data_IF_043842010667
#
_entry.id   IF_043842010667
#
_cell.length_a   1.000
_cell.length_b   1.000
_cell.length_c   1.000
_cell.angle_alpha   90.00
_cell.angle_beta   90.00
_cell.angle_gamma   90.00
#
_symmetry.space_group_name_H-M   'P 1'
#
loop_
_entity.id
_entity.type
_entity.pdbx_description
1 polymer ?
#
# COMPACT_ATOMS: atom_id res chain seq x y z
N UNK A 1 -24.27 59.66 21.54
CA UNK A 1 -23.90 59.46 22.52
C UNK A 1 -24.15 58.54 23.07
N UNK A 2 -23.49 56.95 23.19
CA UNK A 2 -21.74 57.78 23.44
C UNK A 2 -21.29 55.57 23.37
N UNK A 3 -20.40 55.47 22.34
CA UNK A 3 -18.94 55.02 22.77
C UNK A 3 -18.69 54.09 23.54
N UNK A 4 -18.54 52.83 23.21
CA UNK A 4 -17.47 51.87 23.22
C UNK A 4 -16.76 51.94 24.52
N UNK A 5 -16.86 50.64 24.89
CA UNK A 5 -15.54 49.24 25.46
C UNK A 5 -16.29 47.87 25.31
N UNK A 6 -16.34 46.59 24.74
CA UNK A 6 -15.25 46.22 23.91
C UNK A 6 -14.50 44.70 24.99
N UNK A 7 -14.59 44.07 24.37
CA UNK A 7 -14.01 42.40 24.37
C UNK A 7 -14.78 41.46 25.44
N UNK A 8 -15.49 40.29 24.86
CA UNK A 8 -15.53 38.88 25.35
C UNK A 8 -17.26 38.45 24.76
N UNK A 9 -16.49 37.83 23.25
CA UNK A 9 -16.16 36.53 22.89
C UNK A 9 -17.27 36.23 22.36
N UNK A 10 -17.74 35.80 20.45
CA UNK A 10 -18.47 35.48 19.66
C UNK A 10 -17.98 33.92 19.84
N UNK A 11 -19.14 33.08 20.65
CA UNK A 11 -19.07 31.52 20.29
C UNK A 11 -20.46 31.03 21.15
N UNK A 12 -21.47 31.14 19.87
CA UNK A 12 -22.85 30.72 20.49
C UNK A 12 -23.51 30.82 19.61
N UNK A 13 -23.48 29.85 18.46
CA UNK A 13 -25.02 29.09 17.69
C UNK A 13 -25.16 28.37 16.83
N UNK A 14 -23.60 28.30 16.35
CA UNK A 14 -23.72 26.75 15.30
C UNK A 14 -22.73 25.45 15.71
N UNK A 15 -22.92 25.30 16.59
CA UNK A 15 -21.60 24.10 17.29
C UNK A 15 -22.82 22.70 17.66
N UNK A 16 -24.06 23.61 17.67
CA UNK A 16 -25.02 22.48 18.48
C UNK A 16 -25.76 21.67 17.44
N UNK A 17 -25.97 21.92 16.22
CA UNK A 17 -26.92 21.49 15.19
C UNK A 17 -26.31 20.47 14.20
N UNK A 18 -24.56 20.99 14.40
CA UNK A 18 -23.99 20.30 13.61
C UNK A 18 -23.76 18.81 14.20
N UNK A 19 -23.30 18.41 15.59
CA UNK A 19 -22.77 17.52 16.39
C UNK A 19 -24.81 16.58 16.67
N UNK A 20 -25.77 17.22 16.31
CA UNK A 20 -27.19 16.20 16.65
C UNK A 20 -27.29 15.45 15.09
N UNK A 21 -26.54 16.29 13.78
CA UNK A 21 -26.62 15.55 12.74
C UNK A 21 -25.83 14.24 12.14
N UNK A 22 -24.85 14.62 12.89
CA UNK A 22 -23.34 13.59 13.22
C UNK A 22 -23.66 12.66 14.43
N UNK A 23 -24.02 12.81 15.06
CA UNK A 23 -24.71 11.66 15.85
C UNK A 23 -26.08 10.81 15.41
N UNK A 24 -26.90 11.20 14.60
CA UNK A 24 -27.93 10.77 14.21
C UNK A 24 -27.82 10.26 13.04
N UNK A 25 -26.79 10.71 12.54
CA UNK A 25 -26.22 9.65 10.87
C UNK A 25 -24.78 8.30 11.49
N UNK A 26 -24.70 8.71 13.05
CA UNK A 26 -23.97 7.74 13.25
C UNK A 26 -24.98 6.34 14.02
N UNK A 27 -26.33 6.86 14.52
CA UNK A 27 -26.80 6.40 14.85
C UNK A 27 -27.85 5.23 13.80
N UNK A 28 -27.93 6.00 12.39
CA UNK A 28 -29.01 5.13 11.42
C UNK A 28 -27.56 4.50 10.54
N UNK A 29 -25.98 4.45 10.58
CA UNK A 29 -25.33 3.51 10.06
C UNK A 29 -25.20 2.20 11.30
N UNK A 30 -25.64 2.49 12.29
CA UNK A 30 -25.49 1.24 13.73
C UNK A 30 -26.58 0.49 13.28
N UNK A 31 -28.08 0.95 12.83
CA UNK A 31 -29.17 0.50 13.08
C UNK A 31 -29.06 0.09 11.64
N UNK A 32 -28.49 0.60 10.62
CA UNK A 32 -28.50 -0.51 9.28
C UNK A 32 -27.11 -1.82 8.93
N UNK A 33 -26.63 -1.62 9.96
CA UNK A 33 -25.96 -2.62 10.35
C UNK A 33 -26.03 -4.18 10.96
N UNK A 34 -27.03 -3.56 11.95
CA UNK A 34 -28.10 -4.51 13.00
C UNK A 34 -28.91 -5.28 12.16
N UNK A 35 -29.53 -4.70 11.16
CA UNK A 35 -30.38 -5.38 10.56
C UNK A 35 -30.05 -6.23 9.65
N UNK A 36 -28.94 -6.22 9.17
CA UNK A 36 -28.37 -7.38 8.26
C UNK A 36 -27.86 -8.47 8.87
N UNK A 37 -27.27 -8.57 10.23
CA UNK A 37 -26.91 -9.56 11.20
C UNK A 37 -28.52 -10.71 11.76
N UNK A 38 -29.38 -9.88 12.02
CA UNK A 38 -30.85 -10.54 12.47
C UNK A 38 -31.30 -12.11 11.53
N UNK A 39 -30.94 -12.66 10.64
CA UNK A 39 -31.52 -13.37 9.83
C UNK A 39 -31.10 -15.15 9.73
N UNK A 40 -30.50 -15.38 10.89
CA UNK A 40 -30.62 -16.47 11.90
C UNK A 40 -30.72 -16.99 13.10
N UNK A 41 -32.17 -17.25 13.02
CA UNK A 41 -32.23 -17.79 14.40
C UNK A 41 -32.48 -19.42 14.26
N UNK A 42 -31.74 -19.97 14.76
CA UNK A 42 -32.57 -21.89 15.17
C UNK A 42 -33.73 -21.77 16.15
N UNK A 43 -34.72 -22.30 15.88
CA UNK A 43 -35.73 -22.71 16.54
C UNK A 43 -35.13 -23.79 17.55
N UNK A 44 -34.98 -23.17 19.24
CA UNK A 44 -35.03 -24.38 20.08
C UNK A 44 -36.48 -24.17 21.14
N UNK A 45 -36.75 -25.77 20.82
CA UNK A 45 -37.91 -26.15 21.56
C UNK A 45 -37.32 -26.40 22.94
N UNK A 46 -38.84 -25.46 24.04
CA UNK A 46 -38.71 -26.00 24.86
C UNK A 46 -38.76 -26.99 25.08
N UNK A 47 -37.96 -27.97 26.12
CA UNK A 47 -38.23 -28.90 26.95
C UNK A 47 -37.54 -28.09 28.51
N UNK A 48 -38.31 -27.76 29.22
CA UNK A 48 -38.00 -27.67 30.69
C UNK A 48 -38.55 -28.60 31.24
N UNK A 49 -37.76 -29.50 31.83
CA UNK A 49 -37.70 -30.48 33.23
C UNK A 49 -38.87 -30.20 34.27
N UNK A 50 -39.39 -30.61 34.68
CA UNK A 50 -40.51 -30.00 35.57
C UNK A 50 -40.23 -30.91 36.90
N UNK A 51 -38.90 -30.53 37.43
CA UNK A 51 -39.11 -31.53 38.86
C UNK A 51 -40.10 -31.01 39.57
N UNK A 52 -40.72 -32.21 39.82
CA UNK A 52 -41.93 -32.65 40.92
C UNK A 52 -41.12 -32.50 42.26
N UNK A 53 -41.93 -31.73 42.95
CA UNK A 53 -41.85 -30.69 43.82
C UNK A 53 -42.78 -31.63 44.86
N UNK A 54 -42.42 -33.07 45.71
CA UNK A 54 -43.64 -33.73 46.49
C UNK A 54 -43.75 -32.41 47.47
N UNK A 55 -44.66 -32.21 48.38
CA UNK A 55 -44.67 -31.60 49.56
C UNK A 55 -46.12 -32.15 50.09
N UNK A 56 -45.93 -32.97 50.89
CA UNK A 56 -47.36 -33.27 51.49
C UNK A 56 -47.74 -32.26 52.17
N UNK A 57 -49.27 -32.36 52.50
CA UNK A 57 -50.24 -31.76 52.90
C UNK A 57 -51.37 -31.14 52.23
N UNK A 58 -52.45 -31.67 52.69
CA UNK A 58 -53.90 -31.28 51.56
C UNK A 58 -54.28 -30.10 51.49
N UNK A 59 -53.09 -29.12 50.53
CA UNK A 59 -53.38 -27.78 50.63
C UNK A 59 -54.60 -28.00 48.98
N UNK A 60 -55.73 -26.89 49.43
CA UNK A 60 -56.80 -26.69 48.20
C UNK A 60 -55.73 -26.78 46.90
N UNK A 61 -54.79 -26.36 46.83
CA UNK A 61 -53.95 -26.05 44.89
C UNK A 61 -53.12 -26.75 45.42
N UNK A 62 -52.58 -27.36 43.72
CA UNK A 62 -51.30 -27.67 43.34
C UNK A 62 -50.50 -26.76 42.53
N UNK A 63 -49.56 -26.25 43.27
CA UNK A 63 -48.97 -25.47 42.10
C UNK A 63 -47.87 -24.56 42.75
N UNK A 64 -46.89 -23.56 42.43
CA UNK A 64 -45.82 -23.16 42.78
C UNK A 64 -46.14 -21.79 44.12
N UNK A 65 -45.47 -21.40 45.01
CA UNK A 65 -45.91 -20.42 45.69
C UNK A 65 -45.04 -19.15 44.91
N UNK A 66 -44.59 -19.06 44.21
CA UNK A 66 -43.67 -18.42 43.66
C UNK A 66 -43.70 -18.78 41.96
N UNK A 67 -44.02 -17.63 41.01
CA UNK A 67 -43.44 -18.05 39.50
C UNK A 67 -42.91 -16.46 39.08
N UNK A 68 -42.11 -16.72 37.92
CA UNK A 68 -41.01 -15.70 37.45
C UNK A 68 -42.09 -14.82 36.39
N UNK A 69 -42.13 -13.34 36.45
CA UNK A 69 -42.45 -12.69 35.52
C UNK A 69 -42.40 -13.33 33.98
N UNK A 70 -43.80 -13.31 33.11
CA UNK A 70 -43.45 -13.82 32.37
C UNK A 70 -43.45 -15.15 31.65
N UNK A 71 -43.28 -16.09 32.85
CA UNK A 71 -43.49 -17.55 32.79
C UNK A 71 -44.85 -18.01 33.17
N UNK A 72 -45.29 -18.89 32.41
CA UNK A 72 -46.50 -19.80 33.01
C UNK A 72 -46.44 -20.88 34.07
N UNK A 73 -47.08 -20.95 34.76
CA UNK A 73 -47.06 -22.18 36.15
C UNK A 73 -48.29 -22.80 35.64
N UNK A 74 -48.71 -24.14 35.95
CA UNK A 74 -49.84 -24.38 36.19
C UNK A 74 -50.17 -24.58 37.33
N UNK A 75 -51.78 -24.34 37.86
CA UNK A 75 -52.23 -24.20 39.00
C UNK A 75 -53.59 -24.99 39.21
N UNK A 76 -53.73 -26.17 39.79
CA UNK A 76 -55.01 -27.32 39.88
C UNK A 76 -55.47 -26.83 41.15
N UNK A 77 -56.88 -26.66 40.94
CA UNK A 77 -57.52 -27.06 42.22
C UNK A 77 -57.89 -28.20 42.78
N UNK A 78 -57.33 -28.66 43.75
CA UNK A 78 -57.68 -30.14 43.76
C UNK A 78 -59.12 -30.55 44.66
N UNK A 79 -59.94 -29.72 45.31
CA UNK A 79 -61.30 -29.75 45.73
C UNK A 79 -62.22 -30.05 44.74
N UNK A 80 -63.37 -31.13 44.72
CA UNK A 80 -64.16 -31.68 43.83
C UNK A 80 -65.13 -30.28 43.81
N UNK A 81 -65.27 -29.54 42.94
CA UNK A 81 -66.21 -28.59 42.48
C UNK A 81 -67.50 -28.90 41.55
N UNK A 82 -68.46 -28.79 41.76
CA UNK A 82 -69.88 -28.77 40.30
C UNK A 82 -69.22 -27.52 39.24
N UNK A 83 -68.39 -27.04 39.46
CA UNK A 83 -68.23 -25.73 38.18
C UNK A 83 -66.81 -25.34 39.05
N UNK A 84 -65.83 -24.87 38.13
CA UNK A 84 -64.23 -24.00 38.54
C UNK A 84 -64.30 -22.39 37.62
N UNK A 85 -64.36 -21.20 38.51
CA UNK A 85 -64.10 -19.87 38.25
C UNK A 85 -63.02 -19.63 38.88
N UNK A 86 -62.24 -18.87 38.10
CA UNK A 86 -60.75 -18.81 38.10
C UNK A 86 -60.77 -17.57 38.17
N UNK A 87 -60.56 -16.87 39.17
CA UNK A 87 -59.92 -15.38 39.11
C UNK A 87 -58.95 -14.92 39.97
N UNK A 88 -58.40 -13.41 40.02
CA UNK A 88 -57.43 -13.19 40.79
C UNK A 88 -57.37 -11.69 41.37
N UNK A 89 -57.01 -11.79 43.11
CA UNK A 89 -57.40 -10.26 43.88
C UNK A 89 -55.60 -9.67 43.80
N UNK A 90 -55.28 -8.47 43.18
CA UNK A 90 -54.23 -7.47 42.96
C UNK A 90 -53.92 -7.35 44.87
N UNK A 91 -53.07 -7.54 45.04
CA UNK A 91 -52.53 -7.28 46.66
C UNK A 91 -51.98 -5.88 46.43
N UNK A 92 -51.69 -4.74 47.53
CA UNK A 92 -51.28 -3.80 47.36
C UNK A 92 -49.41 -3.22 47.20
N UNK A 93 -48.97 -4.55 46.78
CA UNK A 93 -47.75 -4.08 46.74
C UNK A 93 -47.27 -4.37 45.49
N UNK A 94 -48.18 -4.57 44.13
CA UNK A 94 -48.42 -4.71 42.62
C UNK A 94 -48.39 -6.37 42.38
N UNK A 95 -48.69 -6.47 41.38
CA UNK A 95 -48.93 -7.85 40.98
C UNK A 95 -50.03 -8.15 39.89
N UNK A 96 -50.16 -8.58 38.97
CA UNK A 96 -50.73 -8.90 37.67
C UNK A 96 -50.69 -10.09 37.32
N UNK A 97 -51.71 -10.91 36.56
CA UNK A 97 -51.64 -12.33 35.91
C UNK A 97 -52.18 -12.22 35.46
N UNK A 98 -52.29 -13.26 34.09
CA UNK A 98 -52.97 -13.64 33.41
C UNK A 98 -53.92 -15.21 33.45
N UNK A 99 -54.83 -15.52 33.52
CA UNK A 99 -55.36 -16.69 33.84
C UNK A 99 -55.67 -17.27 32.10
N UNK A 100 -55.32 -18.72 31.70
CA UNK A 100 -55.46 -19.13 30.44
C UNK A 100 -55.96 -20.59 30.72
N UNK A 101 -57.35 -20.31 30.34
CA UNK A 101 -57.83 -22.07 30.28
C UNK A 101 -57.21 -22.92 29.77
N UNK A 102 -56.86 -24.43 30.51
CA UNK A 102 -56.09 -25.17 29.31
C UNK A 102 -56.76 -26.19 28.83
N UNK A 103 -58.44 -26.33 28.62
CA UNK A 103 -59.24 -26.95 28.08
C UNK A 103 -60.69 -26.18 28.23
N UNK A 104 -61.43 -26.69 26.70
CA UNK A 104 -62.36 -26.05 26.43
C UNK A 104 -63.78 -26.97 27.04
N UNK A 105 -63.49 -27.45 28.43
CA UNK A 105 -64.45 -28.02 29.08
C UNK A 105 -65.01 -27.55 30.48
N UNK A 106 -65.49 -26.11 30.00
CA UNK A 106 -66.04 -25.83 30.97
C UNK A 106 -67.73 -26.60 31.25
N UNK A 107 -67.83 -26.51 32.67
CA UNK A 107 -67.63 -25.61 33.51
C UNK A 107 -66.47 -26.47 34.29
N UNK A 108 -65.75 -27.70 34.15
CA UNK A 108 -64.80 -28.25 34.65
C UNK A 108 -62.88 -27.87 34.48
N UNK A 109 -63.33 -26.42 34.70
CA UNK A 109 -61.53 -26.18 34.56
C UNK A 109 -61.06 -26.39 35.67
N UNK A 110 -60.39 -27.63 36.17
CA UNK A 110 -59.92 -27.67 37.58
C UNK A 110 -58.43 -27.36 37.45
N UNK A 111 -57.89 -26.84 36.13
CA UNK A 111 -56.09 -26.39 36.09
C UNK A 111 -56.67 -25.56 35.14
N UNK A 112 -55.35 -24.31 35.46
CA UNK A 112 -55.23 -23.36 35.11
C UNK A 112 -53.67 -22.97 34.83
N UNK A 113 -53.26 -22.39 33.67
CA UNK A 113 -52.43 -21.79 33.31
C UNK A 113 -51.90 -19.99 33.48
N UNK A 114 -51.46 -19.82 34.87
CA UNK A 114 -51.57 -18.60 35.53
C UNK A 114 -49.60 -17.98 35.06
N UNK A 115 -49.70 -16.82 34.31
CA UNK A 115 -48.83 -16.35 34.09
C UNK A 115 -48.29 -14.88 34.78
N UNK A 116 -47.54 -14.58 35.31
CA UNK A 116 -47.03 -12.94 35.81
C UNK A 116 -47.04 -11.91 35.30
N UNK A 117 -48.05 -11.16 34.76
CA UNK A 117 -47.51 -9.50 33.86
C UNK A 117 -47.28 -8.71 34.86
N UNK A 118 -47.03 -8.56 35.61
CA UNK A 118 -46.51 -7.39 36.77
C UNK A 118 -45.66 -8.06 38.07
N UNK A 119 -44.45 -8.07 37.96
CA UNK A 119 -43.76 -8.08 39.65
C UNK A 119 -44.50 -7.71 40.76
N UNK A 120 -44.73 -8.80 41.88
CA UNK A 120 -45.35 -8.17 43.13
C UNK A 120 -46.28 -9.74 43.75
N UNK A 121 -47.22 -9.48 44.18
CA UNK A 121 -48.24 -10.39 44.86
C UNK A 121 -49.46 -10.55 44.27
N UNK A 122 -50.23 -11.55 44.07
CA UNK A 122 -51.39 -11.38 43.66
C UNK A 122 -52.14 -12.95 44.69
N UNK A 123 -53.32 -12.78 44.96
CA UNK A 123 -54.03 -13.68 45.38
C UNK A 123 -55.11 -14.96 43.89
N UNK A 124 -54.55 -15.97 43.95
CA UNK A 124 -55.47 -16.02 43.06
C UNK A 124 -56.83 -17.01 43.93
N UNK A 125 -57.88 -17.06 43.18
CA UNK A 125 -58.78 -17.27 43.32
C UNK A 125 -59.93 -18.09 42.89
N UNK A 126 -60.42 -19.19 43.46
CA UNK A 126 -61.54 -20.32 42.70
C UNK A 126 -62.93 -20.22 43.47
N UNK A 127 -63.83 -20.11 42.85
CA UNK A 127 -65.34 -20.15 43.18
C UNK A 127 -65.71 -20.72 42.12
N UNK A 128 -67.51 -20.67 42.54
CA UNK A 128 -68.36 -21.48 41.70
C UNK A 128 -68.79 -22.84 42.46
N UNK A 129 -69.74 -23.78 41.50
CA UNK A 129 -70.05 -24.58 42.41
C UNK A 129 -70.67 -24.85 43.86
N UNK A 130 -70.61 -26.65 44.38
CA UNK A 130 -71.40 -26.07 45.67
C UNK A 130 -69.95 -26.23 47.12
N UNK A 131 -69.15 -25.71 46.70
CA UNK A 131 -68.09 -25.16 47.45
C UNK A 131 -67.60 -23.50 47.92
N UNK A 132 -67.23 -23.30 48.79
CA UNK A 132 -66.76 -22.36 49.27
C UNK A 132 -65.48 -21.66 48.63
N UNK A 133 -65.32 -20.38 48.50
CA UNK A 133 -64.27 -19.70 47.81
C UNK A 133 -62.93 -20.17 47.95
N UNK A 134 -62.00 -20.41 47.68
CA UNK A 134 -60.57 -20.94 47.93
C UNK A 134 -59.52 -19.56 47.56
N UNK A 135 -58.86 -19.46 48.58
CA UNK A 135 -57.58 -18.24 47.66
C UNK A 135 -56.38 -19.03 48.27
N UNK A 136 -55.24 -18.69 47.17
CA UNK A 136 -53.94 -19.39 47.31
C UNK A 136 -53.06 -18.01 47.03
N UNK A 137 -52.10 -17.48 47.73
CA UNK A 137 -51.03 -16.44 47.52
C UNK A 137 -50.04 -16.81 46.83
N UNK A 138 -49.70 -15.75 45.71
CA UNK A 138 -48.76 -15.98 44.77
C UNK A 138 -47.62 -15.03 44.62
N UNK A 139 -46.22 -15.56 44.81
CA UNK A 139 -45.19 -14.03 44.30
C UNK A 139 -45.31 -14.16 43.34
N UNK A 140 -45.36 -12.97 42.35
CA UNK A 140 -44.95 -12.86 41.11
C UNK A 140 -42.88 -11.99 41.24
N UNK A 141 -41.67 -13.18 41.03
CA UNK A 141 -40.50 -12.47 41.23
C UNK A 141 -40.19 -12.05 39.95
N UNK A 142 -39.09 -11.10 39.55
CA UNK A 142 -38.42 -11.10 38.34
C UNK A 142 -37.91 -11.73 37.72
N UNK A 143 -37.93 -12.14 36.76
CA UNK A 143 -37.15 -13.00 35.48
C UNK A 143 -36.12 -12.68 35.31
N UNK A 144 -35.26 -13.88 35.31
CA UNK A 144 -33.62 -13.59 35.12
C UNK A 144 -33.37 -14.18 34.02
N UNK A 145 -32.62 -13.30 33.09
CA UNK A 145 -32.15 -12.60 31.92
C UNK A 145 -30.73 -12.63 31.99
N UNK A 146 -29.93 -13.06 31.05
CA UNK A 146 -28.44 -13.56 30.84
C UNK A 146 -28.21 -12.34 29.74
N UNK A 147 -27.18 -11.85 29.53
CA UNK A 147 -26.90 -11.14 28.19
C UNK A 147 -25.30 -12.04 27.57
N UNK A 148 -24.92 -12.20 26.71
CA UNK A 148 -23.63 -12.76 26.36
C UNK A 148 -23.29 -12.46 25.33
N UNK A 149 -22.27 -11.47 24.94
CA UNK A 149 -21.39 -11.39 23.86
C UNK A 149 -20.42 -11.92 23.30
N UNK A 150 -20.42 -12.60 21.76
CA UNK A 150 -19.31 -13.68 21.79
C UNK A 150 -18.10 -12.67 21.02
N UNK A 151 -16.59 -13.48 20.97
CA UNK A 151 -15.58 -13.35 19.96
C UNK A 151 -16.19 -13.06 18.47
N UNK A 152 -15.44 -12.01 17.46
CA UNK A 152 -15.89 -11.79 16.41
C UNK A 152 -14.95 -11.64 15.49
N UNK A 153 -14.59 -11.91 14.66
CA UNK A 153 -13.04 -11.68 13.49
C UNK A 153 -13.73 -11.76 12.15
N UNK A 154 -12.90 -11.39 11.49
CA UNK A 154 -12.81 -11.11 10.44
C UNK A 154 -11.64 -10.14 9.23
N UNK A 155 -11.94 -10.75 8.36
CA UNK A 155 -10.31 -10.03 7.06
C UNK A 155 -11.22 -8.95 6.86
N UNK A 156 -10.13 -7.34 6.50
CA UNK A 156 -10.96 -6.15 6.64
C UNK A 156 -11.54 -5.81 5.29
N UNK A 157 -12.52 -5.43 4.89
CA UNK A 157 -13.47 -5.42 3.94
C UNK A 157 -14.14 -3.90 3.67
N UNK A 158 -13.72 -2.94 4.27
CA UNK A 158 -14.41 -1.96 4.65
C UNK A 158 -15.76 -1.98 5.40
N UNK A 159 -17.02 -2.34 6.05
CA UNK A 159 -17.64 -2.73 6.36
C UNK A 159 -17.58 -2.82 8.04
N UNK A 160 -18.21 -2.28 8.88
CA UNK A 160 -18.57 -2.53 10.44
C UNK A 160 -18.46 -4.06 11.09
N UNK A 161 -17.97 -4.28 11.89
CA UNK A 161 -18.01 -5.37 12.57
C UNK A 161 -18.12 -5.52 14.02
N UNK A 162 -19.44 -5.44 14.21
CA UNK A 162 -20.10 -5.53 15.80
C UNK A 162 -20.13 -6.65 16.66
N UNK A 163 -20.06 -7.41 17.80
CA UNK A 163 -20.30 -8.12 18.60
C UNK A 163 -21.74 -8.93 18.44
N UNK A 164 -22.60 -9.96 18.00
CA UNK A 164 -23.29 -10.28 18.62
C UNK A 164 -24.02 -10.50 20.00
N UNK A 165 -25.19 -10.71 20.21
CA UNK A 165 -25.53 -10.12 21.61
C UNK A 165 -26.79 -11.60 21.37
N UNK A 166 -26.54 -12.03 22.31
CA UNK A 166 -27.25 -13.64 22.60
C UNK A 166 -28.04 -13.55 24.18
N UNK A 167 -28.82 -13.86 24.15
CA UNK A 167 -30.08 -13.19 24.85
C UNK A 167 -30.82 -14.88 25.65
N UNK A 168 -30.50 -15.17 27.06
CA UNK A 168 -31.02 -16.78 27.52
C UNK A 168 -31.29 -16.35 28.98
N UNK A 169 -32.66 -16.91 29.33
CA UNK A 169 -33.73 -17.66 28.27
C UNK A 169 -34.01 -17.07 27.88
N UNK A 170 -34.16 -15.63 27.43
CA UNK A 170 -35.08 -14.56 26.43
C UNK A 170 -36.15 -14.11 27.79
N UNK A 171 -36.50 -12.15 27.24
CA UNK A 171 -37.16 -11.40 27.76
C UNK A 171 -38.86 -12.41 28.25
N UNK A 172 -39.61 -11.54 28.50
CA UNK A 172 -41.38 -12.16 28.65
C UNK A 172 -41.78 -11.90 26.78
N UNK A 173 -42.70 -12.96 26.28
CA UNK A 173 -42.95 -13.02 25.40
C UNK A 173 -43.26 -11.51 24.56
N UNK A 174 -44.09 -11.15 25.85
CA UNK A 174 -45.12 -9.62 25.30
C UNK A 174 -44.48 -8.79 25.71
N UNK A 175 -43.12 -8.71 26.47
CA UNK A 175 -42.24 -7.34 26.19
C UNK A 175 -41.50 -7.35 24.78
N UNK A 176 -41.40 -5.99 24.12
CA UNK A 176 -40.62 -5.70 23.01
C UNK A 176 -39.36 -4.98 23.33
N UNK A 177 -38.02 -5.52 23.20
CA UNK A 177 -36.84 -5.73 23.89
C UNK A 177 -35.77 -5.80 23.16
N UNK A 178 -34.99 -4.93 22.79
CA UNK A 178 -33.84 -4.88 21.82
C UNK A 178 -32.47 -4.70 22.65
N UNK A 179 -31.41 -5.58 22.28
CA UNK A 179 -30.14 -5.57 22.88
C UNK A 179 -29.15 -5.26 21.98
N UNK A 180 -28.22 -4.44 22.05
CA UNK A 180 -27.16 -4.04 21.04
C UNK A 180 -25.83 -4.25 21.86
N UNK A 181 -24.93 -4.62 21.35
CA UNK A 181 -23.54 -4.93 21.55
C UNK A 181 -22.46 -2.60 21.37
N UNK A 182 -21.85 -2.62 21.86
CA UNK A 182 -21.74 -1.31 21.84
C UNK A 182 -20.08 -1.05 20.70
N UNK A 183 -19.66 -2.11 21.08
CA UNK A 183 -18.16 -2.51 20.16
C UNK A 183 -18.80 -2.60 19.05
N UNK A 184 -18.39 -1.65 17.92
CA UNK A 184 -18.20 -1.79 16.66
C UNK A 184 -16.40 -1.69 16.26
N UNK A 185 -16.43 -1.82 15.15
CA UNK A 185 -15.27 -1.42 13.84
C UNK A 185 -14.97 -1.67 12.45
N UNK A 186 -14.33 -0.68 11.88
CA UNK A 186 -14.31 -0.86 10.33
C UNK A 186 -12.85 -1.01 10.13
N UNK A 187 -11.83 -0.60 10.43
CA UNK A 187 -10.44 -0.47 10.32
C UNK A 187 -9.66 -1.77 11.11
N UNK A 188 -8.46 -2.15 10.75
CA UNK A 188 -7.50 -3.40 11.50
C UNK A 188 -7.34 -3.05 12.64
N UNK A 189 -6.95 -4.01 13.52
CA UNK A 189 -6.68 -3.80 14.77
C UNK A 189 -8.08 -4.67 15.43
N UNK A 190 -7.66 -4.54 17.02
CA UNK A 190 -8.47 -5.30 18.11
C UNK A 190 -9.57 -3.80 18.88
N UNK A 191 -10.35 -4.36 18.92
CA UNK A 191 -11.55 -3.40 20.17
C UNK A 191 -11.88 -4.97 21.51
N UNK A 192 -11.50 -4.59 22.45
CA UNK A 192 -11.74 -4.57 24.25
C UNK A 192 -13.11 -4.41 24.68
N UNK A 193 -13.45 -4.87 25.82
CA UNK A 193 -14.71 -3.90 26.83
C UNK A 193 -16.00 -3.85 25.67
N UNK A 194 -16.72 -5.03 25.74
CA UNK A 194 -18.14 -4.86 25.09
C UNK A 194 -19.08 -4.50 26.21
N UNK A 195 -19.61 -3.42 25.90
CA UNK A 195 -20.76 -3.03 27.12
C UNK A 195 -22.25 -3.39 26.17
N UNK A 196 -23.10 -2.80 27.11
CA UNK A 196 -24.73 -3.64 26.57
C UNK A 196 -25.51 -2.61 26.27
N UNK A 197 -25.86 -2.21 25.59
CA UNK A 197 -27.43 -1.28 25.48
C UNK A 197 -28.70 -2.00 25.62
N UNK A 198 -29.50 -1.95 26.53
CA UNK A 198 -31.06 -2.44 26.17
C UNK A 198 -31.83 -1.10 26.07
N UNK A 199 -33.00 -1.61 25.14
CA UNK A 199 -34.04 -0.86 24.59
C UNK A 199 -35.12 -1.76 25.09
N UNK A 200 -35.92 -1.17 25.88
CA UNK A 200 -37.22 -1.78 26.66
C UNK A 200 -38.30 -0.97 25.45
N UNK A 201 -38.82 -1.49 25.04
CA UNK A 201 -39.73 -0.61 23.86
C UNK A 201 -41.52 -0.97 24.64
N UNK A 202 -41.39 -2.28 24.89
CA UNK A 202 -42.75 -2.16 26.09
C UNK A 202 -41.92 -3.35 26.76
N UNK A 203 -42.57 -3.12 27.86
CA UNK A 203 -42.23 -3.70 29.43
C UNK A 203 -41.45 -3.07 30.35
N UNK A 204 -41.28 -3.60 31.50
CA UNK A 204 -40.19 -2.42 32.72
C UNK A 204 -38.92 -3.01 32.78
N UNK A 205 -37.79 -2.79 32.58
CA UNK A 205 -36.71 -2.76 33.10
C UNK A 205 -36.70 -3.18 34.82
N UNK A 206 -38.07 -3.13 35.35
CA UNK A 206 -37.63 -3.43 36.54
C UNK A 206 -38.08 -4.76 36.54
N UNK A 207 -38.98 -5.50 36.20
CA UNK A 207 -39.44 -6.80 36.06
C UNK A 207 -38.27 -7.88 35.99
N UNK A 208 -37.23 -7.48 35.60
CA UNK A 208 -35.97 -8.24 35.34
C UNK A 208 -35.10 -8.65 35.92
N UNK A 209 -33.68 -9.30 36.32
CA UNK A 209 -32.71 -9.30 36.94
C UNK A 209 -31.63 -9.37 35.79
N UNK A 210 -31.04 -8.88 35.32
CA UNK A 210 -30.19 -8.85 34.04
C UNK A 210 -28.67 -8.61 34.07
N UNK A 211 -27.92 -9.82 33.73
CA UNK A 211 -26.70 -10.14 34.36
C UNK A 211 -25.61 -9.93 32.70
N UNK A 212 -24.73 -9.37 32.81
CA UNK A 212 -24.36 -9.06 31.66
C UNK A 212 -23.11 -9.70 31.51
N UNK A 213 -22.85 -10.62 30.67
CA UNK A 213 -21.06 -10.89 30.72
C UNK A 213 -20.13 -10.38 29.26
N UNK A 214 -19.99 -9.60 29.97
CA UNK A 214 -19.07 -8.45 28.68
C UNK A 214 -17.36 -9.18 27.79
N UNK A 215 -17.47 -10.14 27.28
CA UNK A 215 -16.30 -11.24 27.10
C UNK A 215 -16.26 -10.73 25.71
N UNK A 216 -17.02 -10.25 24.89
CA UNK A 216 -17.00 -10.20 23.88
C UNK A 216 -15.22 -9.19 23.25
N UNK A 217 -14.73 -9.93 22.14
CA UNK A 217 -13.53 -9.35 21.27
C UNK A 217 -14.17 -8.90 19.49
N UNK A 218 -13.81 -7.59 19.27
CA UNK A 218 -14.04 -7.84 18.27
C UNK A 218 -12.59 -7.24 17.18
N UNK A 219 -12.29 -7.99 16.74
CA UNK A 219 -11.14 -8.08 15.62
C UNK A 219 -11.25 -8.08 14.39
N UNK A 220 -10.56 -6.81 13.36
CA UNK A 220 -10.35 -7.22 12.41
C UNK A 220 -8.94 -7.00 11.60
N UNK A 221 -8.07 -7.76 10.64
CA UNK A 221 -6.78 -8.39 10.44
C UNK A 221 -6.78 -7.58 9.29
N UNK A 222 -5.87 -7.67 8.53
CA UNK A 222 -5.37 -6.85 7.46
C UNK A 222 -5.38 -7.96 6.02
N UNK A 223 -5.97 -6.84 5.23
CA UNK A 223 -6.24 -7.30 3.92
C UNK A 223 -5.05 -7.76 2.93
N UNK A 224 -4.41 -8.76 2.83
CA UNK A 224 -3.60 -8.83 1.77
C UNK A 224 -3.99 -8.36 0.38
N UNK A 225 -2.76 -7.62 -0.17
CA UNK A 225 -2.76 -6.71 -1.19
C UNK A 225 -1.15 -7.50 -1.89
N UNK A 226 -1.21 -8.15 -3.04
CA UNK A 226 -0.14 -8.59 -3.71
C UNK A 226 0.03 -7.47 -4.79
N UNK A 227 1.21 -6.35 -5.02
CA UNK A 227 1.50 -6.06 -6.21
C UNK A 227 2.82 -6.27 -6.83
N UNK A 228 2.97 -6.69 -8.19
CA UNK A 228 4.29 -7.12 -8.92
C UNK A 228 4.70 -6.10 -9.99
N UNK A 229 5.68 -5.56 -9.91
CA UNK A 229 5.97 -4.35 -10.87
C UNK A 229 6.59 -5.27 -12.04
N UNK A 230 6.71 -4.92 -13.26
CA UNK A 230 6.65 -5.33 -14.64
C UNK A 230 8.40 -6.02 -14.81
N UNK A 231 8.61 -6.88 -15.69
CA UNK A 231 10.14 -7.03 -15.56
C UNK A 231 10.03 -6.13 -17.00
N UNK A 232 11.31 -5.59 -17.51
CA UNK A 232 11.55 -5.39 -19.04
C UNK A 232 12.78 -5.51 -19.72
N UNK A 233 13.14 -5.63 -20.66
CA UNK A 233 14.29 -5.89 -21.33
C UNK A 233 14.75 -5.45 -22.89
N UNK A 234 15.49 -4.62 -22.86
CA UNK A 234 16.48 -4.15 -24.20
C UNK A 234 17.75 -4.26 -24.87
N UNK A 235 18.39 -4.20 -25.69
CA UNK A 235 19.89 -4.02 -26.38
C UNK A 235 19.98 -2.63 -25.58
N UNK A 236 21.64 -2.29 -25.29
CA UNK A 236 22.20 -1.29 -24.80
C UNK A 236 21.97 -0.36 -25.99
N UNK A 237 20.71 0.67 -25.72
CA UNK A 237 20.84 2.24 -27.03
C UNK A 237 21.38 2.84 -25.88
N UNK A 238 21.97 3.42 -24.84
CA UNK A 238 22.85 4.41 -23.74
C UNK A 238 21.32 5.59 -23.00
N UNK A 239 19.73 5.05 -23.57
CA UNK A 239 19.17 5.60 -22.53
C UNK A 239 18.79 4.35 -21.93
N UNK A 240 18.16 4.67 -20.17
CA UNK A 240 17.81 4.37 -19.02
C UNK A 240 17.02 3.29 -19.74
N UNK A 241 16.62 1.79 -19.21
CA UNK A 241 15.38 1.01 -19.22
C UNK A 241 14.68 1.50 -18.02
N UNK A 242 12.93 1.86 -18.30
CA UNK A 242 12.27 1.91 -16.97
C UNK A 242 11.13 1.21 -17.54
N UNK A 243 10.13 0.79 -16.68
CA UNK A 243 8.54 0.03 -16.50
C UNK A 243 7.68 0.80 -15.96
N UNK A 244 6.97 1.08 -16.00
CA UNK A 244 5.99 1.45 -15.44
C UNK A 244 4.50 0.94 -14.47
N UNK A 245 4.44 -0.68 -14.86
CA UNK A 245 3.95 -1.17 -14.64
C UNK A 245 3.77 -2.49 -13.85
N UNK A 246 2.69 -1.66 -12.72
CA UNK A 246 2.53 -2.66 -11.51
C UNK A 246 1.01 -3.60 -12.07
N UNK A 247 1.18 -5.07 -11.66
CA UNK A 247 0.24 -5.42 -11.66
C UNK A 247 -0.54 -5.71 -10.52
N UNK A 248 -2.07 -5.72 -9.65
CA UNK A 248 -2.28 -5.71 -8.24
C UNK A 248 -2.90 -7.17 -8.79
N UNK A 249 -2.86 -8.50 -7.90
CA UNK A 249 -2.85 -9.35 -7.78
C UNK A 249 -4.82 -9.77 -7.65
N UNK A 250 -4.68 -10.77 -8.48
CA UNK A 250 -6.48 -11.01 -8.41
C UNK A 250 -7.03 -10.48 -7.12
N UNK A 251 -8.51 -9.91 -7.10
CA UNK A 251 -9.59 -9.91 -6.29
C UNK A 251 -10.14 -11.42 -5.99
N UNK A 252 -9.67 -12.15 -4.76
CA UNK A 252 -10.70 -13.14 -4.55
C UNK A 252 -11.52 -12.38 -3.23
N UNK A 253 -12.15 -13.68 -2.53
CA UNK A 253 -12.73 -13.20 -1.43
C UNK A 253 -11.38 -13.11 -0.24
N UNK A 254 -11.20 -12.03 0.18
CA UNK A 254 -10.51 -11.76 1.22
C UNK A 254 -9.44 -11.17 0.53
N UNK A 255 -9.01 -11.21 -0.42
CA UNK A 255 -7.55 -10.26 -0.73
C UNK A 255 -8.08 -9.24 -2.32
N UNK A 256 -6.77 -8.84 -2.16
CA UNK A 256 -7.16 -7.57 -3.36
C UNK A 256 -7.19 -6.18 -1.85
N UNK A 257 -7.78 -4.67 -3.09
CA UNK A 257 -8.36 -3.84 -2.55
C UNK A 257 -9.83 -3.71 -2.14
N UNK A 258 -10.37 -3.36 -0.77
CA UNK A 258 -11.74 -3.29 -0.85
C UNK A 258 -12.08 -2.01 -2.20
N UNK A 259 -13.34 -2.50 -2.81
CA UNK A 259 -14.15 -1.60 -3.59
C UNK A 259 -13.82 -0.02 -3.08
N UNK A 260 -13.62 0.71 -4.31
CA UNK A 260 -13.28 2.02 -4.36
C UNK A 260 -12.26 2.36 -3.68
N UNK A 261 -11.07 1.65 -3.17
CA UNK A 261 -9.69 1.40 -2.48
C UNK A 261 -9.05 1.44 -3.40
N UNK A 262 -7.34 1.63 -2.97
CA UNK A 262 -6.45 1.28 -4.07
C UNK A 262 -5.42 2.30 -4.16
N UNK A 263 -4.27 2.29 -4.79
CA UNK A 263 -2.55 3.02 -4.80
C UNK A 263 -2.50 3.57 -6.03
N UNK A 264 -1.72 4.23 -6.34
CA UNK A 264 -0.78 4.57 -6.97
C UNK A 264 0.32 4.38 -6.53
N UNK A 265 1.53 4.10 -7.94
CA UNK A 265 2.71 3.67 -7.80
C UNK A 265 3.88 4.88 -8.21
N UNK A 266 5.06 4.80 -7.69
CA UNK A 266 6.37 6.11 -7.25
C UNK A 266 7.77 4.72 -8.09
N UNK A 267 8.30 4.97 -9.53
CA UNK A 267 8.63 3.66 -9.45
C UNK A 267 10.82 4.34 -9.67
N UNK A 268 11.55 3.65 -8.79
CA UNK A 268 12.64 4.07 -8.19
C UNK A 268 13.66 3.09 -9.56
N UNK A 269 13.23 2.19 -9.44
CA UNK A 269 14.15 0.94 -10.60
C UNK A 269 14.29 1.77 -11.83
N UNK A 270 15.22 1.53 -12.20
CA UNK A 270 16.37 1.89 -13.65
C UNK A 270 17.77 0.80 -14.29
N UNK A 271 17.42 0.57 -15.09
CA UNK A 271 19.00 -0.11 -15.70
C UNK A 271 19.58 0.92 -16.79
N UNK A 272 20.61 1.11 -17.31
CA UNK A 272 20.90 1.59 -18.42
C UNK A 272 22.40 1.31 -18.96
N UNK A 273 23.53 0.85 -17.59
CA UNK A 273 24.56 -0.24 -18.56
C UNK A 273 23.84 -1.36 -18.46
N UNK A 274 24.08 -2.46 -19.39
CA UNK A 274 24.31 -3.86 -19.22
C UNK A 274 24.28 -4.44 -18.02
N UNK A 275 23.40 -5.20 -17.91
CA UNK A 275 23.02 -5.70 -16.51
C UNK A 275 21.68 -6.03 -16.19
N UNK A 276 21.39 -6.00 -15.08
CA UNK A 276 19.74 -5.98 -14.32
C UNK A 276 19.89 -5.30 -13.21
N UNK A 277 18.48 -5.06 -12.80
CA UNK A 277 18.69 -4.20 -11.62
C UNK A 277 16.71 -4.67 -11.61
N UNK A 278 16.59 -4.81 -9.87
CA UNK A 278 14.92 -4.40 -9.57
C UNK A 278 14.46 -3.31 -10.43
N UNK A 279 12.84 -3.71 -10.87
CA UNK A 279 12.31 -2.46 -10.94
C UNK A 279 11.49 -2.31 -9.66
N UNK A 280 12.14 -1.68 -8.59
CA UNK A 280 11.67 -1.03 -7.36
C UNK A 280 10.48 0.30 -7.15
N UNK A 281 9.79 0.11 -6.75
CA UNK A 281 8.40 0.76 -6.81
C UNK A 281 7.89 1.61 -4.80
N UNK A 282 7.18 2.79 -5.13
CA UNK A 282 6.69 3.09 -3.67
C UNK A 282 5.11 2.91 -4.10
N UNK A 283 4.55 2.77 -3.29
CA UNK A 283 3.23 2.12 -2.77
C UNK A 283 2.64 3.41 -2.63
N UNK A 284 1.62 4.40 -2.65
CA UNK A 284 0.99 5.61 -2.45
C UNK A 284 -0.38 5.81 -2.46
N UNK A 285 -1.10 5.23 -0.69
CA UNK A 285 -2.76 5.15 -1.28
C UNK A 285 -3.38 6.38 -1.47
N UNK A 286 -4.14 6.28 -2.45
CA UNK A 286 -5.46 6.84 -2.90
C UNK A 286 -5.99 7.52 -1.47
N UNK A 287 -6.82 8.84 -2.10
CA UNK A 287 -7.53 8.89 -1.17
C UNK A 287 -8.63 8.38 -0.49
N UNK A 288 -9.13 8.24 0.80
CA UNK A 288 -9.88 7.29 1.66
C UNK A 288 -9.39 5.96 1.48
N UNK A 289 -7.93 5.67 1.02
CA UNK A 289 -7.32 4.70 1.52
C UNK A 289 -6.67 4.75 2.50
N UNK A 290 -7.05 3.49 3.92
CA UNK A 290 -5.48 3.25 4.53
C UNK A 290 -4.87 2.42 5.06
N UNK A 291 -3.97 2.47 4.46
CA UNK A 291 -3.14 1.20 4.21
C UNK A 291 -2.46 0.81 5.43
N UNK A 292 -2.49 0.67 6.43
CA UNK A 292 -2.75 -0.21 7.74
C UNK A 292 -3.93 -0.99 8.01
N UNK A 293 -4.52 -0.70 7.35
CA UNK A 293 -6.10 -2.29 6.83
C UNK A 293 -5.53 -3.15 5.73
N UNK A 294 -4.43 -3.51 5.30
CA UNK A 294 -3.86 -3.91 4.25
C UNK A 294 -2.48 -4.57 5.07
N UNK A 295 -2.25 -5.65 4.45
CA UNK A 295 -1.14 -6.55 4.15
C UNK A 295 -0.33 -6.05 3.07
N UNK A 296 0.19 -5.29 2.93
CA UNK A 296 0.94 -5.00 1.58
C UNK A 296 2.28 -6.22 1.46
N UNK A 297 1.82 -6.80 0.04
CA UNK A 297 3.13 -7.84 0.04
C UNK A 297 3.80 -7.42 -1.96
N UNK A 298 4.70 -6.41 -1.57
CA UNK A 298 5.61 -6.37 -3.23
C UNK A 298 6.39 -7.36 -3.94
N UNK A 299 6.20 -7.34 -4.96
CA UNK A 299 6.72 -8.66 -5.81
C UNK A 299 8.18 -7.37 -7.04
N UNK A 300 8.78 -7.58 -7.29
CA UNK A 300 9.97 -6.54 -8.21
C UNK A 300 9.91 -7.48 -9.48
N UNK A 301 9.60 -6.98 -10.59
CA UNK A 301 9.96 -7.62 -11.58
C UNK A 301 11.70 -7.34 -11.85
N UNK A 302 12.42 -7.56 -13.28
CA UNK A 302 13.75 -7.10 -13.24
C UNK A 302 13.86 -6.45 -14.73
N UNK A 303 15.04 -5.64 -14.59
CA UNK A 303 15.41 -4.57 -15.41
C UNK A 303 16.57 -4.89 -16.02
N UNK A 304 16.17 -5.67 -17.64
CA UNK A 304 18.00 -5.86 -18.07
C UNK A 304 17.97 -5.26 -19.05
N UNK A 305 19.42 -5.03 -19.56
CA UNK A 305 19.83 -4.54 -19.99
C UNK A 305 20.82 -5.48 -20.96
N UNK A 306 21.06 -5.90 -22.26
CA UNK A 306 22.14 -6.56 -22.75
C UNK A 306 22.95 -6.00 -24.08
N UNK A 307 23.77 -6.90 -24.08
CA UNK A 307 24.85 -6.04 -24.99
C UNK A 307 24.08 -5.70 -26.57
N UNK A 308 24.65 -5.04 -27.59
CA UNK A 308 23.74 -4.80 -28.57
C UNK A 308 24.79 -5.74 -29.46
N UNK A 309 23.49 -6.66 -30.25
CA UNK A 309 23.80 -7.63 -31.11
C UNK A 309 24.59 -6.73 -32.63
N UNK A 310 24.05 -5.65 -32.56
CA UNK A 310 25.18 -4.44 -33.80
C UNK A 310 25.77 -3.43 -33.07
N UNK A 311 27.11 -3.98 -32.69
CA UNK A 311 28.07 -2.73 -31.79
C UNK A 311 27.76 -1.46 -32.92
N UNK A 312 27.79 -0.47 -32.47
CA UNK A 312 28.02 0.94 -32.96
C UNK A 312 29.57 0.95 -33.25
N UNK A 313 29.60 1.36 -35.07
CA UNK A 313 31.14 1.48 -35.40
C UNK A 313 31.11 3.00 -35.34
N UNK A 314 32.23 2.91 -34.87
CA UNK A 314 32.93 4.40 -34.88
C UNK A 314 34.51 4.37 -35.47
N UNK A 315 34.92 5.69 -36.24
CA UNK A 315 36.43 5.49 -37.21
C UNK A 315 37.04 7.09 -36.19
N UNK A 316 37.97 6.62 -35.63
CA UNK A 316 39.50 7.42 -34.94
C UNK A 316 40.21 7.78 -36.66
N UNK A 317 40.15 9.21 -36.85
CA UNK A 317 40.95 9.82 -38.13
C UNK A 317 42.40 10.36 -37.10
N UNK A 318 43.30 9.60 -37.47
CA UNK A 318 44.49 10.60 -36.17
C UNK A 318 45.29 11.42 -37.52
N UNK A 319 45.52 12.61 -36.91
CA UNK A 319 46.04 13.83 -37.87
C UNK A 319 47.18 13.20 -38.61
N UNK A 320 46.72 14.12 -39.73
CA UNK A 320 47.93 13.95 -41.07
C UNK A 320 48.42 14.99 -41.20
N UNK A 321 49.90 15.06 -41.62
CA UNK A 321 50.38 16.90 -42.32
C UNK A 321 51.71 16.93 -43.43
N UNK A 322 51.21 17.63 -44.13
CA UNK A 322 52.59 17.80 -45.03
C UNK A 322 53.40 19.05 -45.17
N UNK A 323 54.21 18.77 -44.88
CA UNK A 323 55.65 19.93 -44.67
C UNK A 323 56.63 19.60 -45.67
N UNK A 324 57.15 20.89 -46.27
CA UNK A 324 58.10 21.18 -46.74
C UNK A 324 59.46 20.84 -45.99
N UNK A 325 60.38 20.14 -46.42
CA UNK A 325 62.05 19.99 -46.05
C UNK A 325 62.77 21.28 -45.70
N UNK A 326 63.15 21.72 -44.34
CA UNK A 326 63.78 22.36 -44.01
C UNK A 326 65.09 22.44 -43.04
N UNK A 327 65.07 21.07 -42.98
CA UNK A 327 66.40 20.53 -42.25
C UNK A 327 65.68 20.43 -40.79
N UNK A 328 65.27 20.66 -40.03
CA UNK A 328 64.33 20.75 -38.32
C UNK A 328 63.46 19.11 -38.46
N UNK A 329 63.13 18.87 -37.17
CA UNK A 329 62.43 17.88 -36.87
C UNK A 329 60.92 18.13 -37.23
N UNK A 330 60.21 17.50 -37.72
CA UNK A 330 58.19 17.61 -38.02
C UNK A 330 57.99 16.59 -36.84
N UNK A 331 56.50 16.90 -36.83
CA UNK A 331 55.75 15.73 -35.63
C UNK A 331 54.23 16.11 -36.24
N UNK A 332 53.55 15.40 -35.65
CA UNK A 332 52.11 15.27 -35.88
C UNK A 332 51.70 14.14 -34.59
N UNK A 333 50.77 14.69 -34.05
CA UNK A 333 50.02 14.08 -33.15
C UNK A 333 48.21 13.77 -32.88
N UNK A 334 47.88 12.71 -32.01
CA UNK A 334 46.90 13.11 -31.85
C UNK A 334 45.43 12.84 -32.97
N UNK A 335 44.64 12.81 -32.86
CA UNK A 335 43.23 12.78 -33.84
C UNK A 335 42.40 13.87 -34.10
N UNK A 336 41.72 13.84 -35.44
CA UNK A 336 40.65 15.01 -35.66
C UNK A 336 39.95 15.09 -34.63
N UNK A 337 38.77 14.11 -33.50
CA UNK A 337 37.90 14.23 -32.83
C UNK A 337 38.35 12.64 -32.29
N UNK A 338 37.82 13.19 -30.75
CA UNK A 338 37.88 11.96 -29.86
C UNK A 338 36.09 12.15 -29.07
N UNK A 339 35.05 12.75 -29.73
CA UNK A 339 34.04 13.00 -29.01
C UNK A 339 33.11 12.64 -30.31
N UNK A 340 32.01 11.46 -30.61
CA UNK A 340 31.12 10.97 -31.25
C UNK A 340 29.78 11.52 -30.87
N UNK A 341 28.67 11.91 -31.28
CA UNK A 341 27.35 11.87 -31.43
C UNK A 341 26.80 10.69 -31.71
N UNK A 342 26.25 9.71 -31.26
CA UNK A 342 25.48 8.42 -32.04
C UNK A 342 23.76 8.72 -31.62
N UNK A 343 22.80 8.45 -31.98
CA UNK A 343 21.49 8.55 -31.22
C UNK A 343 21.30 9.72 -29.97
N UNK A 344 21.63 11.03 -30.73
CA UNK A 344 21.58 12.21 -30.16
C UNK A 344 22.30 12.09 -28.28
N UNK A 345 23.22 11.00 -28.18
CA UNK A 345 24.07 11.05 -27.33
C UNK A 345 25.45 10.85 -27.58
N UNK A 346 26.06 11.31 -26.40
CA UNK A 346 27.31 11.82 -26.59
C UNK A 346 28.48 10.66 -26.00
N UNK A 347 29.38 10.36 -26.73
CA UNK A 347 30.47 9.44 -26.50
C UNK A 347 31.96 10.18 -26.59
N UNK A 348 32.28 9.79 -25.64
CA UNK A 348 34.01 10.17 -25.50
C UNK A 348 35.32 8.40 -25.57
N UNK A 349 36.19 9.08 -26.94
CA UNK A 349 37.02 7.84 -26.98
C UNK A 349 38.38 8.50 -26.03
N UNK A 350 38.80 7.57 -25.12
CA UNK A 350 40.02 7.23 -24.61
C UNK A 350 41.01 6.40 -24.41
N UNK A 351 42.33 6.78 -24.05
CA UNK A 351 43.63 5.69 -23.39
C UNK A 351 44.01 5.24 -25.01
N UNK A 352 43.44 5.75 -25.66
CA UNK A 352 44.50 5.34 -27.18
C UNK A 352 45.56 6.99 -27.84
N UNK A 353 46.46 6.83 -28.35
CA UNK A 353 47.89 8.02 -28.39
C UNK A 353 47.86 7.67 -30.06
N UNK A 354 48.22 8.66 -30.64
CA UNK A 354 48.58 8.72 -32.20
C UNK A 354 49.96 9.73 -32.43
N UNK A 355 50.65 9.15 -32.94
CA UNK A 355 51.74 9.93 -33.56
C UNK A 355 52.68 10.05 -34.36
N UNK A 356 53.63 10.93 -34.99
CA UNK A 356 54.58 10.24 -35.94
C UNK A 356 55.56 11.60 -35.75
N UNK A 357 57.14 11.13 -35.90
CA UNK A 357 58.10 12.16 -36.21
C UNK A 357 58.92 11.70 -37.28
N UNK A 358 59.59 12.68 -38.09
CA UNK A 358 60.98 12.83 -39.01
C UNK A 358 61.41 13.95 -39.41
N UNK A 359 62.85 14.03 -39.62
CA UNK A 359 63.06 14.91 -40.52
C UNK A 359 64.03 14.81 -41.77
N UNK A 360 63.80 13.67 -42.34
CA UNK A 360 64.21 13.94 -43.47
C UNK A 360 63.42 13.66 -44.75
N UNK A 361 63.14 14.23 -46.14
CA UNK A 361 62.04 14.02 -47.15
C UNK A 361 61.76 12.67 -47.07
N UNK A 362 60.21 12.54 -47.23
CA UNK A 362 59.59 10.85 -46.98
C UNK A 362 57.93 10.88 -46.34
N UNK A 363 57.95 9.87 -45.84
CA UNK A 363 56.22 9.91 -45.75
C UNK A 363 56.63 9.14 -44.23
N UNK A 364 56.22 9.25 -42.95
CA UNK A 364 56.08 8.69 -42.23
C UNK A 364 54.96 7.97 -41.78
N UNK A 365 54.72 7.03 -41.63
CA UNK A 365 53.20 6.52 -41.07
C UNK A 365 52.90 7.04 -39.43
N UNK A 366 51.58 7.14 -39.24
CA UNK A 366 51.11 7.65 -37.60
C UNK A 366 51.24 6.29 -37.35
N UNK A 367 52.13 6.01 -35.89
CA UNK A 367 51.51 4.74 -35.06
C UNK A 367 50.91 5.40 -34.25
N UNK A 368 49.79 4.26 -33.76
CA UNK A 368 48.66 4.10 -32.80
C UNK A 368 49.10 3.11 -31.83
N UNK A 369 48.75 3.63 -30.61
CA UNK A 369 49.25 2.67 -29.03
C UNK A 369 48.05 3.25 -28.25
N UNK A 370 47.84 2.16 -27.34
CA UNK A 370 47.08 2.37 -26.49
C UNK A 370 45.44 1.12 -26.34
N UNK A 371 44.60 1.44 -26.00
CA UNK A 371 43.55 0.74 -26.24
C UNK A 371 42.47 1.54 -26.10
N UNK A 372 41.15 1.42 -27.17
CA UNK A 372 40.33 2.45 -27.19
C UNK A 372 39.44 1.89 -26.03
N UNK A 373 39.38 2.62 -25.00
CA UNK A 373 37.82 3.19 -23.63
C UNK A 373 36.69 4.20 -24.38
N UNK A 374 35.65 3.54 -25.18
CA UNK A 374 34.58 4.75 -25.03
C UNK A 374 33.46 4.20 -23.71
N UNK A 375 33.55 6.27 -23.57
CA UNK A 375 33.18 6.63 -22.25
C UNK A 375 31.67 7.17 -22.58
N UNK A 376 30.76 7.03 -22.23
CA UNK A 376 29.11 7.75 -22.21
C UNK A 376 29.50 9.10 -21.43
N UNK A 377 28.27 9.76 -21.94
CA UNK A 377 28.05 11.25 -20.88
C UNK A 377 28.00 11.27 -19.55
N UNK A 378 28.02 10.27 -18.81
CA UNK A 378 27.34 9.85 -17.45
C UNK A 378 29.09 9.50 -17.01
N UNK A 379 30.06 9.29 -17.46
CA UNK A 379 30.90 8.03 -16.72
C UNK A 379 31.14 7.21 -16.96
N UNK A 380 30.34 6.21 -17.67
CA UNK A 380 30.32 4.78 -17.85
C UNK A 380 31.15 4.14 -19.01
N UNK A 381 31.65 3.14 -18.64
CA UNK A 381 32.42 2.42 -19.68
C UNK A 381 31.87 1.04 -20.01
N UNK A 382 31.70 2.38 -22.07
CA UNK A 382 30.83 1.31 -22.87
C UNK A 382 31.46 0.77 -23.93
N UNK A 383 32.32 0.49 -23.98
CA UNK A 383 33.58 0.06 -24.89
C UNK A 383 32.78 -0.98 -25.30
N UNK A 384 32.44 -2.33 -24.98
CA UNK A 384 31.79 -3.69 -25.58
C UNK A 384 30.72 -3.23 -26.55
N UNK A 385 30.09 -2.21 -26.11
CA UNK A 385 28.81 -2.20 -27.45
C UNK A 385 28.98 -1.23 -28.49
N UNK A 386 30.63 -1.01 -28.54
CA UNK A 386 31.49 -0.04 -29.82
C UNK A 386 32.50 -1.53 -30.72
N UNK A 387 32.57 -1.27 -31.79
CA UNK A 387 33.77 -1.32 -32.71
C UNK A 387 34.56 0.00 -33.34
N UNK A 388 35.47 -0.04 -32.69
CA UNK A 388 36.66 1.26 -32.76
C UNK A 388 37.50 1.12 -34.22
N UNK A 389 37.22 1.40 -34.87
CA UNK A 389 38.38 1.37 -36.51
C UNK A 389 39.05 2.94 -36.47
N UNK A 390 40.25 2.36 -36.89
CA UNK A 390 41.28 3.50 -36.94
C UNK A 390 42.00 3.85 -38.14
N UNK A 391 41.88 5.15 -38.79
CA UNK A 391 42.30 5.14 -40.69
C UNK A 391 43.69 5.14 -40.36
N UNK A 392 44.73 5.11 -41.36
CA UNK A 392 45.58 5.47 -41.27
C UNK A 392 46.54 6.73 -42.32
N UNK A 393 47.03 7.40 -41.34
CA UNK A 393 47.67 8.32 -41.45
C UNK A 393 49.33 8.64 -41.67
N UNK A 394 49.68 9.73 -42.06
CA UNK A 394 50.89 9.56 -42.27
C UNK A 394 51.47 11.66 -42.40
N UNK A 395 52.35 11.46 -41.70
CA UNK A 395 53.78 12.78 -41.45
C UNK A 395 54.01 12.69 -43.13
N UNK A 396 54.28 13.54 -44.14
CA UNK A 396 54.56 13.63 -45.35
C UNK A 396 55.64 14.88 -45.08
N UNK A 397 57.05 14.97 -45.92
CA UNK A 397 58.30 15.64 -45.43
C UNK A 397 58.58 15.96 -46.44
N UNK A 398 57.96 16.79 -47.75
CA UNK A 398 58.08 16.83 -48.97
C UNK A 398 59.55 17.46 -49.68
N UNK A 399 60.32 16.75 -50.21
CA UNK A 399 61.87 17.51 -50.51
C UNK A 399 61.81 18.76 -51.40
N UNK A 400 62.83 20.14 -50.99
CA UNK A 400 62.94 21.01 -51.54
C UNK A 400 63.01 20.75 -53.39
N UNK A 401 62.47 21.19 -54.21
CA UNK A 401 63.18 20.91 -55.76
C UNK A 401 64.34 21.87 -55.78
N UNK A 402 65.95 21.87 -55.93
CA UNK A 402 66.97 22.38 -56.30
C UNK A 402 66.95 22.82 -57.91
N UNK A 403 66.12 22.43 -58.35
CA UNK A 403 65.99 22.23 -60.03
C UNK A 403 65.13 23.41 -60.72
N UNK A 404 64.27 24.20 -59.80
CA UNK A 404 63.94 25.32 -60.27
C UNK A 404 64.16 26.31 -60.70
N UNK A 405 64.94 26.40 -62.00
CA UNK A 405 65.65 27.34 -62.93
C UNK A 405 65.30 28.98 -62.75
N UNK A 406 65.27 29.99 -62.13
CA UNK A 406 65.26 31.23 -62.31
C UNK A 406 64.99 32.24 -64.00
N UNK A 407 64.43 31.21 -64.84
CA UNK A 407 64.91 31.43 -65.59
C UNK A 407 63.79 33.04 -66.51
N UNK A 408 64.49 34.24 -66.26
CA UNK A 408 63.80 35.28 -66.52
C UNK A 408 64.58 36.09 -66.35
N UNK A 409 66.02 36.65 -66.37
CA UNK A 409 66.79 37.59 -66.60
C UNK A 409 66.17 38.51 -67.28
N UNK A 410 66.31 39.74 -67.28
CA UNK A 410 66.11 40.79 -68.60
C UNK A 410 68.27 41.16 -68.28
N UNK A 411 68.83 40.58 -68.97
CA UNK A 411 70.47 41.30 -68.96
C UNK A 411 69.89 42.75 -69.83
N UNK A 412 70.75 44.02 -69.04
CA UNK A 412 70.99 45.38 -69.99
C UNK A 412 72.20 45.82 -69.20
N UNK A 413 73.21 46.24 -69.62
CA UNK A 413 74.64 45.83 -68.98
C UNK A 413 75.30 47.17 -68.69
N UNK A 414 76.19 47.70 -68.95
CA UNK A 414 77.47 48.89 -68.59
C UNK A 414 77.66 48.74 -66.96
N UNK A 415 79.04 48.48 -66.98
CA UNK A 415 80.29 49.08 -66.68
C UNK A 415 80.22 48.87 -65.22
N UNK A 416 81.80 49.05 -64.82
CA UNK A 416 82.49 50.11 -64.41
C UNK A 416 82.95 49.66 -62.61
N UNK A 417 84.22 49.42 -61.85
CA UNK A 417 84.96 50.19 -61.02
C UNK A 417 84.28 49.85 -59.40
N UNK A 418 85.41 48.89 -58.95
CA UNK A 418 86.14 49.27 -57.38
C UNK A 418 85.88 49.81 -56.26
N UNK A 419 85.60 49.51 -55.78
CA UNK A 419 86.51 49.59 -54.02
C UNK A 419 87.01 48.92 -53.30
N UNK A 420 88.03 49.30 -53.05
CA UNK A 420 89.38 48.68 -52.22
C UNK A 420 89.08 49.34 -50.87
N UNK A 421 89.79 48.74 -49.70
CA UNK A 421 89.84 49.55 -48.42
C UNK A 421 89.10 48.63 -47.57
N UNK A 422 89.77 47.67 -46.08
CA UNK A 422 90.86 47.79 -45.74
C UNK A 422 91.29 46.61 -44.87
N UNK A 423 92.09 46.59 -44.16
CA UNK A 423 93.08 46.44 -43.49
C UNK A 423 93.43 45.04 -42.67
N UNK A 424 94.08 44.64 -42.16
CA UNK A 424 94.38 44.10 -40.62
C UNK A 424 94.43 42.45 -40.44
N UNK A 425 94.89 41.36 -40.35
CA UNK A 425 96.49 41.04 -40.97
C UNK A 425 96.95 40.61 -39.32
N UNK A 426 97.69 39.28 -39.43
CA UNK A 426 98.47 38.51 -38.94
C UNK A 426 99.05 37.41 -39.81
N UNK A 427 100.37 36.63 -39.68
CA UNK A 427 100.73 35.87 -40.69
C UNK A 427 100.99 34.62 -40.65
N UNK A 428 101.68 34.54 -42.27
CA UNK A 428 102.53 33.75 -42.66
C UNK A 428 102.93 32.32 -41.83
N UNK A 429 102.10 31.08 -42.44
CA UNK A 429 103.30 29.75 -42.59
C UNK A 429 102.64 28.97 -43.62
N UNK A 430 104.02 28.75 -44.44
CA UNK A 430 103.57 27.76 -45.48
C UNK A 430 103.92 26.22 -45.09
N UNK A 431 103.51 25.25 -45.27
CA UNK A 431 103.34 23.62 -44.94
C UNK A 431 102.60 23.13 -46.08
N UNK A 432 102.99 21.95 -46.88
CA UNK A 432 102.74 21.18 -47.99
C UNK A 432 101.40 20.47 -47.65
N UNK A 433 100.92 19.95 -48.52
CA UNK A 433 100.53 18.75 -48.57
C UNK A 433 99.21 18.07 -48.45
N UNK A 434 98.49 17.75 -49.45
CA UNK A 434 97.34 16.37 -49.48
C UNK A 434 96.23 16.91 -50.56
N UNK A 435 96.70 15.67 -51.74
CA UNK A 435 96.20 14.87 -52.23
C UNK A 435 94.60 14.99 -51.81
N UNK A 436 93.66 14.89 -52.33
CA UNK A 436 92.20 14.49 -52.29
C UNK A 436 91.35 14.39 -53.21
N UNK A 437 91.28 13.40 -53.75
CA UNK A 437 90.54 12.93 -54.76
C UNK A 437 89.16 12.64 -54.22
N UNK A 438 88.29 13.22 -55.15
CA UNK A 438 86.79 13.07 -55.01
C UNK A 438 86.25 12.01 -55.82
N UNK A 439 85.99 10.42 -54.75
CA UNK A 439 85.26 9.48 -55.07
C UNK A 439 83.76 9.46 -54.91
N UNK A 440 83.16 10.35 -55.54
CA UNK A 440 81.79 9.53 -55.47
C UNK A 440 81.33 8.41 -55.71
N UNK A 441 81.01 8.04 -54.33
CA UNK A 441 80.20 6.71 -54.03
C UNK A 441 78.74 7.06 -53.97
N UNK A 442 78.23 6.05 -55.36
CA UNK A 442 76.86 5.89 -55.67
C UNK A 442 76.73 4.18 -54.53
N UNK A 443 75.87 4.55 -53.23
CA UNK A 443 74.58 3.41 -53.33
C UNK A 443 74.07 3.23 -51.85
N UNK A 444 72.54 2.72 -51.54
CA UNK A 444 72.24 2.08 -50.89
C UNK A 444 71.13 2.96 -50.34
N UNK A 445 69.79 2.56 -49.94
CA UNK A 445 68.63 0.99 -50.46
C UNK A 445 67.85 1.53 -50.74
#
# INVERSE_FOLDING_TARGET
MSFMDSKFSKWGEVATAVLSQSLAKRFARVMLAAVLAASFLPVAAFADGGGAVSDPVGNAFKGPDKIQYGVAAQYTNITSRSEYKWDYIRDNDGGDVTISYLDNLYPNHKTVSVMGTQVGHVTLVVSGGDVDEERFEIEITKRNVTLKSTNVSKTYDGEPLACPVSVDPGFATFDDVYCISTSSRTNVGITNNNTFEIIFIKGSPDSYNITKFETGIVEITPRPVTLTSASGSKEYDGEPLTNHKVTVGEAARDTGWVDGQGATYSFTGSQKIVGSSENAFECIPNEGTNLDNYQINKTYGTLTVTDRSEKYQITLTPNSKSVTYDGTEKSVSGFETLEFQINGQTFYVSGVEASAAGTDAGEYPVKVSGQAVVIDSDGNDVTDQFTVNIDDAKLTIVGVDSDKSASNLPHTGDSAALYAMGICGVAIAAGAGALFTFRKRNNYK
#
